data_IF_542229396733
#
_entry.id   IF_542229396733
#
_cell.length_a   1.000
_cell.length_b   1.000
_cell.length_c   1.000
_cell.angle_alpha   90.00
_cell.angle_beta   90.00
_cell.angle_gamma   90.00
#
_symmetry.space_group_name_H-M   'P 1'
#
loop_
_entity.id
_entity.type
_entity.pdbx_description
1 polymer ?
#
# COMPACT_ATOMS: atom_id res chain seq x y z
N UNK A 1 17.95 8.27 -13.47
CA UNK A 1 16.71 8.94 -12.78
C UNK A 1 15.55 8.66 -13.66
N UNK A 2 14.14 8.41 -13.15
CA UNK A 2 12.97 8.53 -13.63
C UNK A 2 12.48 9.85 -13.79
N UNK A 3 11.68 9.73 -15.27
CA UNK A 3 11.26 10.87 -15.56
C UNK A 3 10.09 11.31 -14.89
N UNK A 4 9.67 12.52 -14.79
CA UNK A 4 7.76 12.67 -14.19
C UNK A 4 6.71 11.42 -15.39
N UNK A 5 7.24 11.13 -16.28
CA UNK A 5 6.03 11.10 -17.11
C UNK A 5 6.36 9.60 -17.02
N UNK A 6 7.80 8.99 -16.92
CA UNK A 6 8.08 7.34 -16.71
C UNK A 6 7.17 7.08 -15.09
N UNK A 7 7.67 8.15 -14.39
CA UNK A 7 6.60 7.88 -13.18
C UNK A 7 5.00 7.76 -13.39
N UNK A 8 4.38 8.62 -13.74
CA UNK A 8 2.93 8.49 -14.22
C UNK A 8 2.88 7.65 -14.59
N UNK A 9 3.23 6.87 -15.75
CA UNK A 9 3.44 5.29 -16.67
C UNK A 9 3.36 4.50 -15.51
N UNK A 10 4.53 3.94 -14.68
CA UNK A 10 4.64 3.00 -14.00
C UNK A 10 3.66 3.02 -12.71
N UNK A 11 3.10 4.14 -12.09
CA UNK A 11 1.98 4.56 -11.20
C UNK A 11 0.49 3.79 -11.67
N UNK A 12 0.57 4.51 -13.18
CA UNK A 12 -0.90 3.76 -13.64
C UNK A 12 -0.71 2.25 -13.74
N UNK A 13 0.37 1.92 -14.72
CA UNK A 13 0.61 0.27 -15.16
C UNK A 13 0.67 -0.77 -13.77
N UNK A 14 1.26 0.33 -12.44
CA UNK A 14 0.87 -1.06 -11.42
C UNK A 14 -0.18 -0.95 -10.92
N UNK A 15 -0.67 0.32 -10.09
CA UNK A 15 -1.60 0.43 -9.45
C UNK A 15 -2.82 0.65 -9.75
N UNK A 16 -3.08 0.77 -11.61
CA UNK A 16 -4.21 1.45 -11.84
C UNK A 16 -4.59 2.67 -11.60
N UNK A 17 -3.85 3.46 -10.94
CA UNK A 17 -3.91 5.41 -10.32
C UNK A 17 -3.16 5.96 -11.37
N UNK A 18 -4.10 7.24 -11.37
CA UNK A 18 -3.54 8.26 -12.17
C UNK A 18 -3.52 9.57 -11.53
N UNK A 19 -2.89 10.44 -10.46
CA UNK A 19 -3.35 11.87 -9.87
C UNK A 19 -2.82 13.16 -10.26
N UNK A 20 -4.08 13.86 -10.62
CA UNK A 20 -3.68 15.49 -10.82
C UNK A 20 -2.81 16.16 -10.40
N UNK A 21 -2.04 15.42 -9.67
CA UNK A 21 -0.46 16.37 -8.45
C UNK A 21 -0.23 14.92 -8.19
N UNK A 22 0.74 14.49 -8.26
CA UNK A 22 1.87 13.46 -7.66
C UNK A 22 2.73 14.30 -6.71
N UNK A 23 2.36 15.48 -6.40
CA UNK A 23 3.35 15.96 -5.30
C UNK A 23 2.16 17.07 -4.88
N UNK A 24 2.14 16.58 -3.34
CA UNK A 24 0.63 17.32 -2.86
C UNK A 24 1.53 19.07 -1.90
N UNK A 25 0.49 19.45 -1.41
CA UNK A 25 0.20 20.76 -0.62
C UNK A 25 0.73 20.21 0.69
N UNK A 26 1.86 20.66 1.22
CA UNK A 26 1.90 20.40 2.65
C UNK A 26 1.54 21.47 3.42
N UNK A 27 0.80 22.49 3.14
CA UNK A 27 0.23 23.50 3.96
C UNK A 27 -1.60 23.61 3.77
N UNK A 28 -1.84 24.11 4.52
CA UNK A 28 -3.49 24.39 4.39
C UNK A 28 -3.82 25.26 2.96
N UNK A 29 -3.05 26.48 3.39
CA UNK A 29 -2.83 27.77 2.52
C UNK A 29 -2.38 27.15 1.23
N UNK A 30 -1.75 26.29 0.73
CA UNK A 30 -1.46 26.08 -0.99
C UNK A 30 -2.59 24.91 -1.05
N UNK A 31 -3.11 24.65 -0.50
CA UNK A 31 -3.98 23.33 -0.86
C UNK A 31 -5.33 24.05 -1.37
N UNK A 32 -5.74 25.32 -0.22
CA UNK A 32 -6.56 26.46 -0.80
C UNK A 32 -6.63 26.84 -1.92
N UNK A 33 -4.99 27.23 -2.28
CA UNK A 33 -5.24 27.75 -3.98
C UNK A 33 -4.78 26.83 -5.28
N UNK A 34 -4.86 25.58 -4.77
CA UNK A 34 -4.94 24.71 -6.06
C UNK A 34 -6.26 24.67 -6.95
N UNK A 35 -5.91 25.30 -8.84
CA UNK A 35 -6.89 25.67 -9.11
C UNK A 35 -7.43 24.39 -9.72
N UNK A 36 -6.96 23.25 -9.67
CA UNK A 36 -7.33 21.81 -10.27
C UNK A 36 -7.43 21.42 -8.33
N UNK A 37 -8.46 20.28 -8.33
CA UNK A 37 -8.59 19.68 -7.21
C UNK A 37 -7.15 18.75 -6.95
N UNK A 38 -6.71 18.26 -5.93
CA UNK A 38 -6.33 16.92 -5.74
C UNK A 38 -7.18 15.96 -5.92
N UNK A 39 -7.27 14.88 -7.08
CA UNK A 39 -8.01 13.97 -7.32
C UNK A 39 -7.40 12.77 -8.25
N UNK A 40 -7.88 11.69 -8.58
CA UNK A 40 -7.42 10.49 -9.03
C UNK A 40 -8.48 9.69 -9.78
N UNK A 41 -7.78 8.91 -10.69
CA UNK A 41 -8.14 8.27 -11.61
C UNK A 41 -8.44 7.05 -11.04
N UNK A 42 -8.74 6.07 -10.67
CA UNK A 42 -8.76 4.93 -10.37
C UNK A 42 -9.31 3.57 -10.77
N UNK A 43 -8.79 2.57 -11.53
CA UNK A 43 -9.13 1.48 -11.88
C UNK A 43 -9.05 0.19 -11.19
N UNK A 44 -9.86 -0.07 -10.33
CA UNK A 44 -10.14 -0.75 -9.34
C UNK A 44 -9.41 -2.36 -9.39
N UNK A 45 -10.27 -2.86 -10.69
CA UNK A 45 -10.02 -4.31 -11.99
C UNK A 45 -9.29 -3.95 -12.93
N UNK A 46 -7.62 -3.01 -12.15
CA UNK A 46 -7.22 -3.45 -13.63
C UNK A 46 -6.40 -4.81 -13.67
N UNK A 47 -6.77 -5.00 -14.65
CA UNK A 47 -5.64 -6.50 -15.34
C UNK A 47 -4.28 -6.38 -14.73
N UNK A 48 -3.83 -7.43 -13.78
CA UNK A 48 -2.26 -7.43 -13.31
C UNK A 48 -2.11 -9.08 -13.77
N UNK A 49 -1.69 -9.87 -15.32
CA UNK A 49 -1.60 -10.93 -15.12
C UNK A 49 -0.11 -11.66 -14.36
N UNK A 50 0.57 -10.38 -14.04
CA UNK A 50 1.87 -10.78 -13.70
C UNK A 50 2.04 -10.81 -12.36
N UNK A 51 1.02 -10.79 -11.56
CA UNK A 51 0.66 -10.93 -9.93
C UNK A 51 -0.72 -11.88 -9.46
N UNK A 52 -0.61 -12.76 -9.51
CA UNK A 52 -1.89 -13.91 -9.06
C UNK A 52 -2.70 -13.42 -8.03
N UNK A 53 -3.87 -13.49 -7.68
CA UNK A 53 -4.69 -13.48 -6.20
C UNK A 53 -3.50 -14.34 -5.24
N UNK A 54 -3.69 -13.62 -3.79
CA UNK A 54 -3.34 -14.78 -2.81
C UNK A 54 -4.51 -15.28 -1.98
N UNK A 55 -4.15 -16.35 -1.81
CA UNK A 55 -5.14 -17.47 -1.07
C UNK A 55 -5.23 -17.45 0.55
N UNK A 56 -5.07 -15.94 0.81
CA UNK A 56 -5.16 -16.16 2.63
C UNK A 56 -5.61 -14.69 2.67
N UNK A 57 -6.41 -14.61 4.15
CA UNK A 57 -6.81 -13.20 4.58
C UNK A 57 -5.72 -12.45 4.46
N UNK A 58 -6.27 -10.85 4.24
CA UNK A 58 -5.97 -9.65 4.72
C UNK A 58 -5.70 -9.53 6.42
N UNK A 59 -4.07 -8.81 6.39
CA UNK A 59 -3.90 -8.98 7.70
C UNK A 59 -4.40 -7.59 8.06
N UNK A 60 -5.39 -7.63 9.20
CA UNK A 60 -5.55 -6.47 9.51
C UNK A 60 -4.73 -5.23 10.52
N UNK A 61 -5.12 -4.14 10.48
CA UNK A 61 -4.70 -3.33 11.39
C UNK A 61 -5.41 -3.54 12.72
N UNK A 62 -4.80 -3.76 14.17
CA UNK A 62 -5.92 -4.37 15.29
C UNK A 62 -6.68 -3.11 15.82
N UNK A 63 -6.02 -2.01 15.51
CA UNK A 63 -7.20 -1.03 16.33
C UNK A 63 -8.69 -0.64 15.76
N UNK A 64 -9.55 -0.89 15.96
CA UNK A 64 -10.84 -1.17 15.44
C UNK A 64 -11.40 0.29 14.65
N UNK A 65 -10.71 1.50 14.96
CA UNK A 65 -11.09 3.03 14.04
C UNK A 65 -9.87 2.66 12.69
N UNK A 66 -9.13 2.21 12.88
CA UNK A 66 -8.21 1.71 11.63
C UNK A 66 -8.86 0.79 10.56
N UNK A 67 -8.38 -0.42 11.16
CA UNK A 67 -8.97 -1.93 10.16
C UNK A 67 -7.58 -1.72 8.71
N UNK A 68 -6.80 -0.73 8.77
CA UNK A 68 -6.26 -0.42 7.26
C UNK A 68 -4.73 -1.85 7.29
N UNK A 69 -5.49 -2.67 5.80
CA UNK A 69 -5.02 -3.62 5.46
C UNK A 69 -3.33 -3.60 5.55
N UNK A 70 -2.28 -4.83 6.09
CA UNK A 70 -0.87 -4.48 5.80
C UNK A 70 -0.64 -4.08 4.37
N UNK A 71 0.56 -3.08 4.32
CA UNK A 71 0.66 -2.88 3.11
C UNK A 71 1.92 -2.82 3.08
N UNK A 72 3.04 -2.54 1.80
CA UNK A 72 4.68 -2.40 1.84
C UNK A 72 4.94 -0.69 2.45
N UNK A 73 4.43 0.06 2.99
CA UNK A 73 4.57 1.64 3.34
C UNK A 73 4.68 1.37 4.93
N UNK A 74 3.93 -0.29 5.66
CA UNK A 74 4.08 -0.22 7.09
C UNK A 74 5.52 -0.76 7.13
N UNK A 75 5.93 -0.57 8.52
CA UNK A 75 7.17 -0.32 9.19
C UNK A 75 7.06 -1.93 9.65
N UNK A 76 8.27 -2.75 9.99
CA UNK A 76 8.13 -3.97 10.45
C UNK A 76 9.71 -4.19 11.11
N UNK A 77 9.57 -4.72 12.07
CA UNK A 77 10.09 -5.28 13.35
C UNK A 77 10.17 -6.84 13.19
N UNK A 78 10.84 -7.63 12.29
CA UNK A 78 11.50 -9.12 12.13
C UNK A 78 11.54 -9.68 13.53
N UNK A 79 12.11 -8.80 14.20
CA UNK A 79 12.54 -9.42 15.22
C UNK A 79 11.63 -9.67 16.43
N UNK A 80 10.79 -8.68 16.88
CA UNK A 80 9.57 -8.62 17.57
C UNK A 80 8.30 -9.11 17.01
N UNK A 81 8.53 -9.58 15.70
CA UNK A 81 7.39 -9.97 15.24
C UNK A 81 6.25 -8.97 15.10
N UNK A 82 6.66 -7.66 14.97
CA UNK A 82 5.43 -6.50 14.90
C UNK A 82 5.42 -5.79 14.16
N UNK A 83 4.70 -5.09 13.02
CA UNK A 83 4.14 -4.03 12.78
C UNK A 83 3.43 -3.16 12.46
N UNK A 84 4.17 -1.50 12.49
CA UNK A 84 3.26 -0.85 12.59
C UNK A 84 2.93 0.00 11.42
N UNK A 85 1.27 0.40 11.57
CA UNK A 85 0.15 0.72 10.92
C UNK A 85 0.68 2.32 10.43
N UNK A 86 0.70 2.50 8.47
CA UNK A 86 1.72 3.64 8.44
C UNK A 86 0.21 4.51 8.23
N UNK A 87 -0.98 4.46 8.68
CA UNK A 87 -2.32 5.30 8.72
C UNK A 87 -1.92 6.18 9.92
N UNK A 88 -2.16 5.08 11.15
CA UNK A 88 -2.59 5.47 12.14
C UNK A 88 -1.31 5.04 13.45
N UNK A 89 -0.55 4.00 13.12
CA UNK A 89 1.29 4.54 14.26
C UNK A 89 0.58 3.06 15.00
N UNK A 90 -0.56 2.32 14.71
CA UNK A 90 -1.02 1.45 16.09
C UNK A 90 0.45 0.34 15.78
N UNK A 91 0.91 0.03 16.60
CA UNK A 91 1.49 -1.94 16.52
C UNK A 91 0.69 -2.91 16.83
N UNK A 92 0.99 -3.96 15.55
CA UNK A 92 0.31 -5.01 15.74
C UNK A 92 1.27 -6.19 15.96
N UNK A 93 0.53 -7.40 16.44
CA UNK A 93 1.60 -8.76 15.80
C UNK A 93 1.27 -8.67 14.74
N UNK A 94 1.65 -9.92 14.37
CA UNK A 94 1.72 -11.00 13.42
C UNK A 94 0.67 -12.03 13.28
N UNK A 95 -0.54 -12.39 12.63
CA UNK A 95 -0.98 -13.66 13.40
C UNK A 95 0.27 -15.10 12.75
N UNK A 96 -0.51 -15.77 13.44
CA UNK A 96 0.82 -17.49 14.15
C UNK A 96 0.93 -17.76 12.59
N UNK A 97 -0.03 -18.05 11.61
CA UNK A 97 0.87 -17.86 10.31
C UNK A 97 2.48 -16.95 9.69
N UNK A 98 2.71 -16.41 10.12
CA UNK A 98 3.28 -15.79 9.76
C UNK A 98 4.50 -15.58 10.80
N UNK A 99 4.42 -16.60 11.85
CA UNK A 99 5.59 -16.74 12.58
C UNK A 99 6.87 -17.12 11.91
N UNK A 100 7.16 -17.37 10.77
CA UNK A 100 8.54 -17.79 9.73
C UNK A 100 9.04 -16.30 9.17
N UNK A 101 8.01 -15.45 8.83
CA UNK A 101 8.89 -14.21 9.05
C UNK A 101 9.88 -13.54 8.43
N UNK A 102 10.83 -13.05 7.95
CA UNK A 102 11.85 -12.75 7.70
C UNK A 102 12.23 -11.54 6.88
N UNK A 103 13.46 -10.65 6.84
CA UNK A 103 13.67 -9.62 5.82
C UNK A 103 13.85 -10.54 4.38
N UNK A 104 14.02 -11.59 4.43
CA UNK A 104 14.48 -12.56 3.26
C UNK A 104 13.16 -13.45 2.87
N UNK A 105 12.67 -13.60 3.98
CA UNK A 105 11.09 -14.30 3.56
C UNK A 105 10.02 -13.28 4.07
N UNK A 106 9.57 -12.41 3.18
CA UNK A 106 8.28 -11.62 3.44
C UNK A 106 7.36 -12.12 3.06
N UNK A 107 5.97 -11.51 3.78
CA UNK A 107 4.59 -11.93 2.62
C UNK A 107 4.85 -10.93 1.57
N UNK A 108 4.14 -11.24 0.40
CA UNK A 108 3.56 -10.22 -0.97
C UNK A 108 2.98 -9.28 -0.76
N UNK A 109 2.16 -8.80 0.48
CA UNK A 109 1.80 -7.44 0.52
C UNK A 109 2.76 -6.72 1.53
N UNK A 110 3.99 -7.10 1.43
CA UNK A 110 4.87 -6.34 2.04
C UNK A 110 5.78 -5.94 1.03
N UNK A 111 5.64 -6.77 0.04
CA UNK A 111 6.81 -6.31 -1.01
C UNK A 111 6.48 -4.99 -1.98
N UNK A 112 7.21 -4.41 -2.35
CA UNK A 112 6.78 -2.72 -3.20
C UNK A 112 6.09 -3.51 -4.13
N UNK A 113 6.31 -4.29 -5.20
CA UNK A 113 5.76 -5.13 -6.33
C UNK A 113 4.26 -5.08 -6.25
N UNK A 114 3.75 -5.40 -4.98
CA UNK A 114 2.51 -5.97 -4.85
C UNK A 114 1.89 -4.58 -3.62
N UNK A 115 1.95 -3.86 -4.39
CA UNK A 115 1.11 -2.29 -3.37
C UNK A 115 -0.13 -2.30 -3.83
N UNK A 116 -0.50 -2.79 -4.98
CA UNK A 116 -1.67 -3.12 -5.63
C UNK A 116 -1.75 -4.98 -5.05
N UNK A 117 -2.67 -5.47 -4.97
CA UNK A 117 -3.07 -7.02 -4.45
C UNK A 117 -4.25 -7.48 -3.90
N UNK A 118 -4.54 -8.68 -4.84
CA UNK A 118 -6.11 -9.13 -4.58
C UNK A 118 -5.61 -10.56 -3.80
N UNK A 119 -6.47 -10.53 -2.98
CA UNK A 119 -7.02 -11.46 -2.11
C UNK A 119 -8.39 -12.46 -2.78
N UNK A 120 -7.86 -13.85 -2.12
CA UNK A 120 -9.46 -14.75 -2.67
C UNK A 120 -9.73 -14.97 -1.28
N UNK A 121 -10.77 -14.95 -0.54
CA UNK A 121 -11.04 -15.06 0.82
C UNK A 121 -12.33 -16.13 0.53
N UNK A 122 -11.86 -17.10 1.81
CA UNK A 122 -12.99 -18.65 1.31
C UNK A 122 -13.63 -18.74 2.54
#
# INVERSE_FOLDING_TARGET
MATYLEFIQQNEEQDGVRFSWNVWPSSRLEATRMVVPLACLLTPLKERPDLPPVQYEPVLCSRPTCKAILNPLCQVDYRAKLWACNFCFQRNQFPPAYAGISEVNQPAELMPQFSTIEYMIQ
#
